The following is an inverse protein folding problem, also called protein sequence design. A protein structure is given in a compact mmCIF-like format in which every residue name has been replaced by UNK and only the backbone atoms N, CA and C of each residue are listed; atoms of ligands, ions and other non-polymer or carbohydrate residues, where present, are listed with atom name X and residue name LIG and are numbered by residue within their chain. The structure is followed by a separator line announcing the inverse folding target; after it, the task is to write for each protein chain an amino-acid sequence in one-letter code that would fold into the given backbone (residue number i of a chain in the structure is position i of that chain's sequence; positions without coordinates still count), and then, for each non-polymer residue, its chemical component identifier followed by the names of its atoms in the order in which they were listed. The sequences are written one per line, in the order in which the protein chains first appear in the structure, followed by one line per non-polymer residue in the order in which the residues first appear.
data_IF_903520015485
#
_entry.id   IF_903520015485
#
_cell.length_a   1.000
_cell.length_b   1.000
_cell.length_c   1.000
_cell.angle_alpha   90.00
_cell.angle_beta   90.00
_cell.angle_gamma   90.00
#
_symmetry.space_group_name_H-M   'P 1'
#
loop_
_entity.id
_entity.type
_entity.pdbx_description
1 polymer ?
#
# COMPACT_ATOMS: atom_id res chain seq x y z
N UNK A 1 21.52 42.40 41.45
CA UNK A 1 20.41 41.63 41.52
C UNK A 1 19.44 42.57 41.77
N UNK A 2 18.86 43.31 40.48
CA UNK A 2 17.56 44.29 40.41
C UNK A 2 16.62 43.62 40.20
N UNK A 3 15.06 43.33 41.35
CA UNK A 3 14.20 42.95 40.88
C UNK A 3 13.47 43.76 40.41
N UNK A 4 12.78 43.41 38.98
CA UNK A 4 11.82 44.29 38.23
C UNK A 4 10.91 43.98 38.70
N UNK A 5 10.20 44.86 39.27
CA UNK A 5 8.63 45.01 39.59
C UNK A 5 7.09 45.26 38.28
N UNK A 6 6.83 44.28 37.74
CA UNK A 6 5.59 44.69 36.88
C UNK A 6 4.43 45.80 37.43
N UNK A 7 4.46 46.64 36.70
CA UNK A 7 3.51 47.64 37.54
C UNK A 7 2.10 47.64 35.81
N UNK A 8 0.84 48.09 36.49
CA UNK A 8 -0.15 47.36 35.94
C UNK A 8 -1.05 48.64 35.29
N UNK A 9 -1.45 48.42 33.93
CA UNK A 9 -2.53 49.28 32.93
C UNK A 9 -2.70 51.08 33.27
N UNK A 10 -2.44 51.77 32.20
CA UNK A 10 -3.41 52.56 32.01
C UNK A 10 -4.84 52.51 31.20
N UNK A 11 -5.87 52.98 31.45
CA UNK A 11 -7.03 52.55 30.83
C UNK A 11 -6.73 53.21 29.35
N UNK A 12 -7.55 52.37 28.26
CA UNK A 12 -7.44 52.83 27.19
C UNK A 12 -9.01 53.50 26.63
N UNK A 13 -8.92 54.71 26.83
CA UNK A 13 -10.23 55.75 26.55
C UNK A 13 -10.83 55.32 25.21
N UNK A 14 -12.15 54.42 25.47
CA UNK A 14 -12.99 53.63 24.44
C UNK A 14 -13.39 54.61 23.42
N UNK A 15 -12.49 54.82 22.26
CA UNK A 15 -13.18 55.47 20.71
C UNK A 15 -14.11 55.16 20.28
N UNK A 16 -15.54 54.85 20.63
CA UNK A 16 -16.62 54.31 20.37
C UNK A 16 -16.72 55.46 19.72
N UNK A 17 -17.32 55.68 18.00
CA UNK A 17 -18.11 56.29 17.53
C UNK A 17 -19.78 56.70 17.53
N UNK A 18 -19.88 57.82 18.48
CA UNK A 18 -21.61 57.96 18.65
C UNK A 18 -22.00 57.69 17.27
N UNK A 19 -23.00 56.59 17.04
CA UNK A 19 -23.54 56.52 16.15
C UNK A 19 -25.07 56.98 16.15
N UNK A 20 -25.74 58.00 14.98
CA UNK A 20 -26.92 58.53 14.92
C UNK A 20 -28.04 57.64 15.28
N UNK A 21 -28.54 58.33 15.98
CA UNK A 21 -30.53 57.23 15.98
C UNK A 21 -30.65 57.69 14.57
N UNK A 22 -31.59 56.59 14.31
CA UNK A 22 -32.11 56.39 12.74
C UNK A 22 -32.97 57.50 12.47
N UNK A 23 -33.30 57.85 11.58
CA UNK A 23 -33.91 58.77 11.02
C UNK A 23 -35.42 57.86 11.29
N UNK A 24 -36.56 58.35 11.09
CA UNK A 24 -38.09 58.16 11.24
C UNK A 24 -38.58 57.52 10.11
N UNK A 25 -38.05 57.88 8.87
CA UNK A 25 -38.28 56.93 7.68
C UNK A 25 -36.88 55.82 7.68
N UNK A 26 -36.14 55.28 8.34
CA UNK A 26 -36.07 53.99 8.43
C UNK A 26 -36.12 53.34 9.41
N UNK A 27 -37.28 54.04 10.05
CA UNK A 27 -37.78 53.25 11.24
C UNK A 27 -39.12 52.74 10.35
N UNK A 28 -39.79 53.80 9.93
CA UNK A 28 -40.92 53.36 8.61
C UNK A 28 -40.50 52.05 7.89
N UNK A 29 -39.42 52.01 7.25
CA UNK A 29 -38.76 51.00 6.28
C UNK A 29 -38.74 49.74 7.35
N UNK A 30 -38.07 49.55 7.99
CA UNK A 30 -37.97 48.64 8.91
C UNK A 30 -39.45 47.54 9.18
N UNK A 31 -40.39 48.63 9.48
CA UNK A 31 -41.79 48.36 9.50
C UNK A 31 -42.43 47.16 8.76
N UNK A 32 -42.00 47.74 7.04
CA UNK A 32 -42.41 47.42 6.23
C UNK A 32 -41.46 46.23 5.67
N UNK A 33 -40.52 46.04 6.02
CA UNK A 33 -40.14 44.52 5.98
C UNK A 33 -40.02 43.62 6.70
N UNK A 34 -40.69 43.76 7.99
CA UNK A 34 -40.56 42.94 9.05
C UNK A 34 -42.59 42.30 8.62
N UNK A 35 -43.21 42.76 7.73
CA UNK A 35 -44.93 42.75 7.88
C UNK A 35 -45.03 42.01 6.29
N UNK A 36 -43.95 41.70 5.45
CA UNK A 36 -43.77 40.79 4.33
C UNK A 36 -44.00 39.17 4.89
N UNK A 37 -44.72 38.31 4.39
CA UNK A 37 -45.00 36.86 4.73
C UNK A 37 -43.53 36.37 4.34
N UNK A 38 -42.66 36.12 5.72
CA UNK A 38 -41.43 35.15 4.99
C UNK A 38 -42.20 33.89 4.57
N UNK A 39 -41.58 34.13 2.98
CA UNK A 39 -41.75 32.98 2.37
C UNK A 39 -41.53 31.17 3.13
N UNK A 40 -41.97 30.08 3.47
CA UNK A 40 -40.66 29.28 4.02
C UNK A 40 -39.90 28.65 3.12
N UNK A 41 -38.71 28.79 3.18
CA UNK A 41 -37.61 27.89 2.67
C UNK A 41 -37.99 26.45 3.17
N UNK A 42 -38.57 26.00 1.64
CA UNK A 42 -39.06 24.41 2.40
C UNK A 42 -37.45 23.60 2.53
N UNK A 43 -37.49 22.82 3.46
CA UNK A 43 -36.13 21.81 4.12
C UNK A 43 -36.05 21.04 2.45
N UNK A 44 -35.11 21.40 2.36
CA UNK A 44 -33.74 20.85 1.58
C UNK A 44 -33.38 19.80 2.19
N UNK A 45 -33.56 18.34 0.85
CA UNK A 45 -33.45 17.39 1.82
C UNK A 45 -31.64 17.18 1.76
N UNK A 46 -30.90 16.55 3.37
CA UNK A 46 -29.73 16.72 3.21
C UNK A 46 -29.04 15.73 1.58
N UNK A 47 -27.92 16.38 0.74
CA UNK A 47 -27.12 16.11 -0.04
C UNK A 47 -26.47 14.84 0.19
N UNK A 48 -26.02 14.32 -0.65
CA UNK A 48 -25.29 12.59 -0.18
C UNK A 48 -24.36 12.75 0.51
N UNK A 49 -24.07 12.60 1.42
CA UNK A 49 -23.00 12.81 2.85
C UNK A 49 -21.64 12.05 1.91
N UNK A 50 -20.78 12.71 1.33
CA UNK A 50 -19.33 12.52 0.76
C UNK A 50 -18.83 11.01 2.38
N UNK A 51 -18.82 9.90 1.32
CA UNK A 51 -18.43 9.02 2.17
C UNK A 51 -17.52 8.91 2.13
N UNK A 52 -16.61 8.77 3.45
CA UNK A 52 -15.49 8.86 4.03
C UNK A 52 -14.33 8.17 3.32
N UNK A 53 -13.56 8.56 2.94
CA UNK A 53 -12.21 7.72 2.26
C UNK A 53 -12.23 6.78 3.26
N UNK A 54 -12.03 5.51 2.62
CA UNK A 54 -11.23 4.46 3.19
C UNK A 54 -9.93 4.66 3.94
N UNK A 55 -9.50 4.06 5.10
CA UNK A 55 -8.57 4.44 5.51
C UNK A 55 -7.40 3.52 5.14
N UNK A 56 -6.12 4.37 4.71
CA UNK A 56 -5.16 3.70 4.10
C UNK A 56 -4.70 2.28 4.08
N UNK A 57 -4.98 1.76 3.06
CA UNK A 57 -4.70 0.13 2.72
C UNK A 57 -3.37 0.07 3.43
N UNK A 58 -3.05 -0.87 4.69
CA UNK A 58 -1.89 -1.39 5.14
C UNK A 58 -1.17 -1.87 4.09
N UNK A 59 0.61 -2.07 4.70
CA UNK A 59 1.35 -2.56 4.00
C UNK A 59 1.04 -4.22 3.22
N UNK A 60 0.54 -3.78 1.86
CA UNK A 60 0.47 -5.03 1.01
C UNK A 60 1.85 -5.80 0.78
N UNK A 61 1.97 -6.89 1.60
CA UNK A 61 2.92 -7.71 1.93
C UNK A 61 2.54 -8.78 0.66
N UNK A 62 3.88 -8.83 0.12
CA UNK A 62 4.09 -9.42 -0.99
C UNK A 62 4.29 -10.77 -0.77
N UNK A 63 3.63 -11.76 -1.43
CA UNK A 63 4.20 -13.23 -1.51
C UNK A 63 5.30 -13.45 -2.97
N UNK A 64 6.56 -13.43 -2.02
CA UNK A 64 7.75 -13.70 -2.79
C UNK A 64 7.91 -14.99 -3.02
N UNK A 65 8.72 -15.69 -3.99
CA UNK A 65 8.44 -16.87 -4.43
C UNK A 65 9.47 -17.81 -2.98
N UNK A 66 10.05 -17.42 -2.42
CA UNK A 66 10.64 -17.93 -1.30
C UNK A 66 9.44 -18.51 -0.06
N UNK A 67 8.67 -17.05 0.30
CA UNK A 67 7.72 -17.01 1.07
C UNK A 67 6.79 -18.30 0.94
N UNK A 68 6.59 -18.32 -0.48
CA UNK A 68 5.18 -19.21 -1.18
C UNK A 68 6.03 -20.73 -0.96
N UNK A 69 7.31 -20.90 -0.87
CA UNK A 69 7.42 -22.33 -0.54
C UNK A 69 7.58 -22.32 0.70
N UNK A 70 7.95 -21.42 1.61
CA UNK A 70 8.49 -22.06 3.15
C UNK A 70 6.40 -22.31 3.43
N UNK A 71 5.47 -21.52 3.68
CA UNK A 71 4.20 -21.53 3.52
C UNK A 71 3.86 -23.23 2.64
N UNK A 72 3.98 -23.31 1.48
CA UNK A 72 3.96 -25.13 1.18
C UNK A 72 4.42 -26.20 2.22
N UNK A 73 5.69 -25.83 2.34
CA UNK A 73 6.31 -26.95 2.94
C UNK A 73 5.87 -26.70 4.46
N UNK A 74 4.92 -25.80 4.98
CA UNK A 74 4.61 -25.77 6.50
C UNK A 74 3.13 -26.77 6.41
N UNK A 75 2.90 -26.40 5.63
CA UNK A 75 1.29 -27.00 5.39
C UNK A 75 1.57 -28.52 4.94
N UNK A 76 2.48 -28.73 3.97
CA UNK A 76 3.07 -30.57 3.93
C UNK A 76 3.27 -31.32 5.34
N UNK A 77 4.05 -30.16 5.99
CA UNK A 77 4.43 -30.96 6.86
C UNK A 77 3.11 -30.81 8.68
N UNK A 78 2.10 -31.03 7.79
CA UNK A 78 1.23 -30.10 8.71
C UNK A 78 1.29 -31.63 9.81
N UNK A 79 1.36 -31.74 11.37
CA UNK A 79 1.41 -32.67 12.26
C UNK A 79 -0.04 -32.86 12.77
N UNK A 80 -1.40 -31.86 12.75
CA UNK A 80 -2.16 -32.68 13.37
C UNK A 80 -3.23 -33.11 12.72
N UNK A 81 -3.88 -34.24 13.11
CA UNK A 81 -5.30 -34.80 12.39
C UNK A 81 -6.26 -33.64 11.31
N UNK A 82 -6.82 -32.29 12.02
CA UNK A 82 -7.52 -31.24 10.75
C UNK A 82 -6.41 -30.25 10.38
N UNK A 83 -6.70 -30.19 9.31
CA UNK A 83 -6.40 -29.03 8.86
C UNK A 83 -7.33 -27.78 8.32
N UNK A 84 -7.38 -26.75 9.07
CA UNK A 84 -8.23 -25.64 8.47
C UNK A 84 -7.50 -24.10 8.10
N UNK A 85 -8.05 -24.06 7.03
CA UNK A 85 -6.80 -22.55 7.10
C UNK A 85 -7.28 -21.34 7.52
N UNK A 86 -7.61 -21.63 8.96
CA UNK A 86 -6.83 -20.55 10.28
C UNK A 86 -6.52 -20.62 10.88
N UNK A 87 -6.38 -22.49 11.33
CA UNK A 87 -5.02 -23.19 11.47
C UNK A 87 -3.89 -22.94 10.73
N UNK A 88 -3.88 -23.14 9.33
CA UNK A 88 -2.49 -22.66 8.50
C UNK A 88 -2.58 -20.96 9.07
N UNK A 89 -3.07 -20.21 9.06
CA UNK A 89 -3.03 -18.52 8.95
C UNK A 89 -2.37 -18.41 10.07
N UNK A 90 -2.86 -18.99 11.56
CA UNK A 90 -2.15 -18.81 12.55
C UNK A 90 -0.52 -19.05 12.66
N UNK A 91 -0.34 -20.47 12.41
CA UNK A 91 1.11 -21.04 11.71
C UNK A 91 1.82 -20.04 10.78
N UNK A 92 1.39 -19.62 10.00
CA UNK A 92 2.03 -19.36 9.29
C UNK A 92 2.47 -17.66 9.87
N UNK A 93 1.47 -17.15 10.18
CA UNK A 93 1.30 -15.28 10.93
C UNK A 93 2.79 -15.54 12.28
N UNK A 94 2.59 -16.95 12.89
CA UNK A 94 3.65 -17.23 13.62
C UNK A 94 5.06 -16.99 13.50
N UNK A 95 5.13 -17.98 11.89
CA UNK A 95 6.27 -18.21 11.48
C UNK A 95 6.91 -17.12 10.43
N UNK A 96 6.24 -15.77 10.03
CA UNK A 96 6.78 -14.82 8.97
C UNK A 96 6.53 -13.99 10.11
N UNK A 97 5.62 -13.91 11.10
CA UNK A 97 5.43 -12.23 11.65
C UNK A 97 4.84 -11.39 11.06
N UNK A 98 3.70 -11.93 10.30
CA UNK A 98 3.23 -10.96 9.13
C UNK A 98 1.95 -11.74 9.12
N UNK A 99 0.66 -10.17 9.10
CA UNK A 99 -0.64 -11.17 9.15
C UNK A 99 -1.20 -11.26 7.80
N UNK A 100 -1.25 -12.88 7.50
CA UNK A 100 -1.54 -13.04 6.27
C UNK A 100 -3.47 -13.46 5.80
N UNK A 101 -4.00 -12.75 5.33
CA UNK A 101 -5.20 -13.27 4.82
C UNK A 101 -5.97 -14.44 4.41
N UNK A 102 -6.88 -15.30 4.54
CA UNK A 102 -6.79 -16.54 3.94
C UNK A 102 -7.03 -16.42 2.37
N UNK A 103 -7.58 -15.01 1.99
CA UNK A 103 -7.65 -14.65 0.65
C UNK A 103 -6.24 -14.93 -0.13
N UNK A 104 -5.37 -14.17 0.33
CA UNK A 104 -4.28 -14.04 0.28
C UNK A 104 -3.74 -15.24 0.35
N UNK A 105 -3.27 -16.52 1.02
CA UNK A 105 -2.58 -17.54 1.07
C UNK A 105 -3.80 -18.45 -0.17
N UNK A 106 -5.31 -18.75 -0.35
CA UNK A 106 -5.76 -18.98 -1.17
C UNK A 106 -5.37 -18.54 -2.76
N UNK A 107 -5.61 -17.94 -2.73
CA UNK A 107 -4.89 -17.12 -4.44
C UNK A 107 -3.97 -17.71 -5.12
N UNK A 108 -2.56 -18.31 -4.42
CA UNK A 108 -1.47 -18.98 -4.77
C UNK A 108 -2.26 -20.44 -5.48
N UNK A 109 -1.76 -20.76 -6.49
CA UNK A 109 -2.28 -22.30 -7.47
C UNK A 109 -1.15 -23.25 -6.21
N UNK A 110 -0.19 -22.54 -5.86
CA UNK A 110 1.02 -23.54 -5.30
C UNK A 110 0.44 -24.09 -4.22
N UNK A 111 -0.04 -22.97 -3.36
CA UNK A 111 -0.73 -23.12 -1.71
C UNK A 111 -2.08 -23.87 -1.50
N UNK A 112 -2.47 -23.41 -2.53
CA UNK A 112 -4.09 -24.32 -2.57
C UNK A 112 -3.56 -25.43 -2.97
N UNK A 113 -2.75 -25.78 -3.95
CA UNK A 113 -2.44 -27.42 -3.93
C UNK A 113 -2.04 -27.67 -2.94
N UNK A 114 -0.96 -27.53 -2.42
CA UNK A 114 -1.02 -28.47 -0.86
C UNK A 114 -1.32 -28.30 0.00
N UNK A 115 -2.83 -27.53 0.29
CA UNK A 115 -3.93 -27.96 1.38
C UNK A 115 -4.57 -28.79 0.61
N UNK A 116 -5.10 -29.04 -0.78
CA UNK A 116 -6.07 -29.71 -1.03
C UNK A 116 -5.46 -31.44 -0.92
N UNK A 117 -3.99 -31.28 -0.90
CA UNK A 117 -3.20 -32.76 -1.21
C UNK A 117 -2.80 -32.99 1.06
N UNK A 118 -2.69 -32.18 1.89
CA UNK A 118 -2.72 -32.96 3.26
C UNK A 118 -4.27 -32.86 3.70
N UNK A 119 -5.14 -32.23 2.99
CA UNK A 119 -6.04 -32.44 3.51
C UNK A 119 -6.61 -34.10 2.96
N UNK A 120 -6.64 -33.88 2.09
CA UNK A 120 -6.86 -36.03 1.18
C UNK A 120 -5.75 -36.54 1.99
N UNK A 121 -4.61 -36.81 2.21
CA UNK A 121 -3.87 -37.00 3.03
C UNK A 121 -4.48 -37.61 4.53
N UNK A 122 -4.72 -36.68 4.94
CA UNK A 122 -5.60 -36.83 6.36
C UNK A 122 -6.93 -37.21 6.72
N UNK A 123 -7.66 -36.91 5.25
CA UNK A 123 -9.25 -37.82 4.92
C UNK A 123 -8.66 -39.31 5.05
N UNK A 124 -7.64 -39.66 4.35
CA UNK A 124 -7.27 -41.51 3.69
C UNK A 124 -6.42 -42.16 4.86
N UNK A 125 -5.79 -41.17 6.00
CA UNK A 125 -5.29 -42.03 6.95
C UNK A 125 -5.34 -40.82 8.02
N UNK A 126 -5.72 -40.63 9.22
CA UNK A 126 -5.68 -39.95 10.32
C UNK A 126 -4.59 -39.92 10.91
N UNK A 127 -4.18 -40.82 11.34
CA UNK A 127 -2.50 -41.49 11.99
C UNK A 127 -1.71 -41.49 11.28
N UNK A 128 -1.63 -41.48 9.96
CA UNK A 128 -0.33 -41.39 9.16
C UNK A 128 0.37 -40.35 9.46
N UNK A 129 1.32 -40.51 10.71
CA UNK A 129 2.50 -39.36 10.50
C UNK A 129 2.63 -38.78 9.03
N UNK A 130 3.21 -37.49 8.58
CA UNK A 130 3.63 -37.08 7.22
C UNK A 130 4.61 -37.63 7.00
N UNK A 131 4.11 -38.46 5.77
CA UNK A 131 5.08 -39.57 5.52
C UNK A 131 6.42 -38.80 5.11
N UNK A 132 7.24 -38.60 6.19
CA UNK A 132 8.75 -38.45 5.75
C UNK A 132 9.02 -38.58 4.96
N UNK A 133 9.23 -36.98 4.11
CA UNK A 133 9.89 -37.33 2.31
C UNK A 133 10.51 -37.83 2.74
N UNK A 134 10.29 -39.70 2.33
CA UNK A 134 11.65 -40.45 2.32
C UNK A 134 12.59 -39.47 1.95
N UNK A 135 13.87 -39.51 2.53
CA UNK A 135 15.00 -38.36 2.63
C UNK A 135 15.27 -38.70 1.14
N UNK A 136 15.34 -38.18 -0.23
CA UNK A 136 15.30 -38.36 -1.03
C UNK A 136 16.98 -38.74 -1.14
N UNK A 137 17.32 -39.89 -1.61
CA UNK A 137 18.47 -40.36 -1.13
C UNK A 137 19.63 -39.53 -1.58
N UNK A 138 20.97 -39.40 -0.85
CA UNK A 138 21.71 -38.07 -1.09
C UNK A 138 21.69 -38.21 -2.32
N UNK A 139 22.00 -38.98 -3.25
CA UNK A 139 21.99 -39.43 -4.73
C UNK A 139 21.35 -38.98 -5.62
N UNK A 140 19.91 -38.62 -5.12
CA UNK A 140 18.79 -38.11 -5.91
C UNK A 140 18.66 -36.64 -5.37
N UNK A 141 19.19 -36.39 -4.61
CA UNK A 141 18.93 -34.53 -4.15
C UNK A 141 20.21 -34.13 -4.77
N UNK A 142 21.59 -34.79 -4.94
CA UNK A 142 22.44 -34.06 -5.55
C UNK A 142 22.34 -33.40 -7.08
N UNK A 143 21.35 -34.63 -8.30
CA UNK A 143 21.26 -33.96 -9.52
C UNK A 143 20.19 -32.16 -9.35
N UNK A 144 19.20 -32.77 -8.97
CA UNK A 144 18.26 -31.55 -8.72
C UNK A 144 19.00 -30.44 -8.51
N UNK A 145 19.74 -30.37 -7.20
CA UNK A 145 20.79 -29.41 -6.58
C UNK A 145 21.56 -28.89 -7.93
N UNK A 146 22.31 -29.44 -8.13
CA UNK A 146 23.34 -29.37 -9.50
C UNK A 146 22.36 -28.60 -10.83
N UNK A 147 21.21 -29.58 -11.04
CA UNK A 147 20.43 -28.36 -12.07
C UNK A 147 20.04 -27.40 -11.81
N UNK A 148 19.78 -27.09 -10.47
CA UNK A 148 19.28 -25.98 -9.91
C UNK A 148 20.37 -24.84 -9.88
N UNK A 149 21.43 -25.20 -9.57
CA UNK A 149 23.28 -24.29 -9.44
C UNK A 149 23.43 -24.06 -11.11
N UNK A 150 23.30 -24.68 -11.71
CA UNK A 150 23.66 -24.59 -13.75
C UNK A 150 22.10 -23.33 -13.71
N UNK A 151 21.33 -23.55 -13.69
CA UNK A 151 19.85 -22.45 -14.11
C UNK A 151 20.48 -21.08 -13.57
N UNK A 152 20.64 -21.13 -12.39
CA UNK A 152 21.36 -20.14 -11.57
C UNK A 152 22.37 -18.87 -12.08
N UNK A 153 23.41 -20.23 -12.66
CA UNK A 153 24.97 -19.52 -12.91
C UNK A 153 24.47 -19.18 -14.67
N UNK A 154 23.72 -19.57 -15.21
CA UNK A 154 23.13 -19.27 -16.77
C UNK A 154 22.28 -17.53 -16.46
N UNK A 155 21.50 -18.23 -15.63
CA UNK A 155 21.03 -16.41 -15.32
C UNK A 155 21.48 -15.09 -14.33
N UNK A 156 22.90 -16.39 -14.19
CA UNK A 156 23.80 -14.43 -13.35
C UNK A 156 24.65 -13.98 -14.88
N UNK A 157 24.82 -15.47 -15.49
CA UNK A 157 25.59 -14.31 -17.05
C UNK A 157 24.73 -14.04 -17.62
N UNK A 158 23.36 -14.27 -17.77
CA UNK A 158 22.52 -13.84 -18.99
C UNK A 158 22.01 -12.36 -18.42
N UNK A 159 22.10 -12.16 -16.61
CA UNK A 159 21.70 -10.91 -16.30
C UNK A 159 22.57 -10.07 -16.58
N UNK A 160 24.00 -10.28 -16.24
CA UNK A 160 25.48 -9.82 -16.58
C UNK A 160 25.97 -9.44 -17.82
N UNK A 161 25.47 -10.39 -18.88
CA UNK A 161 25.35 -9.24 -20.23
C UNK A 161 24.50 -8.25 -20.81
N UNK A 162 23.17 -8.45 -20.05
CA UNK A 162 21.94 -7.03 -19.96
C UNK A 162 22.44 -6.13 -19.41
N UNK A 163 23.15 -5.89 -18.06
CA UNK A 163 23.94 -4.82 -17.13
C UNK A 163 24.95 -4.66 -18.26
N UNK A 164 25.92 -5.37 -18.61
CA UNK A 164 26.86 -4.69 -19.70
C UNK A 164 26.53 -3.75 -21.06
N UNK A 165 25.16 -4.12 -21.54
CA UNK A 165 24.65 -3.58 -22.87
C UNK A 165 24.19 -2.00 -21.96
N UNK A 166 23.71 -1.98 -21.16
CA UNK A 166 22.43 -1.08 -20.05
C UNK A 166 23.78 -0.17 -19.86
N UNK A 167 24.95 -0.57 -19.73
CA UNK A 167 26.39 0.11 -19.38
C UNK A 167 26.97 0.86 -20.38
N UNK A 168 27.02 0.31 -21.67
CA UNK A 168 27.49 0.37 -22.57
C UNK A 168 26.70 1.36 -23.44
N UNK A 169 25.13 1.76 -23.30
CA UNK A 169 24.20 2.15 -23.63
C UNK A 169 24.44 3.63 -22.95
N UNK A 170 24.18 3.20 -21.40
CA UNK A 170 24.64 4.69 -20.60
C UNK A 170 25.56 5.45 -21.21
N UNK A 171 26.95 5.13 -21.27
CA UNK A 171 28.41 5.64 -21.44
C UNK A 171 27.96 6.35 -22.69
N UNK A 172 27.05 5.45 -23.69
CA UNK A 172 27.31 6.31 -25.03
C UNK A 172 26.38 7.42 -24.89
N UNK A 173 25.22 7.46 -24.10
CA UNK A 173 24.09 8.41 -24.21
C UNK A 173 24.61 9.87 -23.31
N UNK A 174 25.48 9.24 -22.10
CA UNK A 174 26.81 10.40 -21.32
C UNK A 174 27.68 10.92 -22.33
N UNK A 175 28.23 10.35 -22.92
CA UNK A 175 28.77 11.66 -24.12
C UNK A 175 28.37 11.89 -25.11
N UNK A 176 27.02 11.30 -25.78
CA UNK A 176 26.55 12.25 -26.50
C UNK A 176 25.55 13.27 -26.27
N UNK A 177 25.12 13.14 -25.01
CA UNK A 177 24.94 14.51 -23.81
C UNK A 177 26.10 15.74 -23.37
N UNK A 178 26.91 15.02 -23.28
CA UNK A 178 28.23 15.77 -23.31
C UNK A 178 28.32 16.67 -24.44
N UNK A 179 28.13 16.26 -25.63
CA UNK A 179 29.07 16.80 -27.17
C UNK A 179 27.85 17.74 -27.28
N UNK A 180 26.64 16.95 -27.11
CA UNK A 180 25.72 18.09 -27.07
C UNK A 180 24.99 19.08 -26.35
N UNK A 181 25.99 19.01 -24.95
CA UNK A 181 25.36 20.54 -24.13
C UNK A 181 24.90 20.23 -23.29
N UNK A 182 24.31 18.84 -22.72
CA UNK A 182 23.01 18.72 -21.97
C UNK A 182 23.55 18.84 -20.90
N UNK A 183 23.38 19.38 -19.83
CA UNK A 183 23.80 19.04 -18.28
C UNK A 183 23.39 17.70 -17.86
N UNK A 184 24.00 17.61 -16.75
CA UNK A 184 23.52 15.76 -16.30
C UNK A 184 22.62 15.89 -15.10
N UNK A 185 22.10 17.24 -14.39
CA UNK A 185 21.02 17.87 -14.21
C UNK A 185 19.76 17.64 -14.85
N UNK A 186 19.93 17.97 -16.26
CA UNK A 186 18.54 18.06 -16.73
C UNK A 186 18.53 15.99 -17.39
N UNK A 187 19.58 14.95 -17.61
CA UNK A 187 19.49 13.63 -17.65
C UNK A 187 18.91 13.31 -16.26
N UNK A 188 19.60 13.83 -15.58
CA UNK A 188 18.92 12.74 -14.21
C UNK A 188 17.55 13.50 -13.79
N UNK A 189 16.80 14.17 -14.89
CA UNK A 189 15.44 15.05 -14.24
C UNK A 189 14.41 13.85 -14.49
N UNK A 190 13.59 14.23 -14.02
CA UNK A 190 12.26 13.07 -13.97
C UNK A 190 11.69 12.81 -15.22
N UNK A 191 11.93 12.41 -15.88
CA UNK A 191 10.78 11.75 -16.82
C UNK A 191 9.47 12.28 -16.98
N UNK A 192 9.07 12.86 -17.74
CA UNK A 192 7.96 13.47 -18.40
C UNK A 192 6.99 12.49 -18.36
N UNK A 193 5.74 12.66 -18.05
CA UNK A 193 5.22 11.47 -18.11
C UNK A 193 4.11 11.48 -19.41
N UNK A 194 5.02 11.67 -20.45
CA UNK A 194 3.67 11.63 -21.75
C UNK A 194 2.66 11.53 -21.66
N UNK A 195 1.69 11.79 -21.71
CA UNK A 195 0.56 11.03 -21.75
C UNK A 195 0.03 11.74 -23.13
N UNK A 196 0.06 10.56 -23.82
CA UNK A 196 -0.41 10.29 -25.12
C UNK A 196 -1.41 9.93 -24.76
N UNK A 197 -2.31 11.11 -25.31
CA UNK A 197 -4.00 11.37 -25.27
C UNK A 197 -4.29 10.61 -26.47
N UNK A 198 -5.32 9.42 -25.55
CA UNK A 198 -5.88 8.73 -26.80
C UNK A 198 -6.95 9.60 -27.50
N UNK A 199 -6.67 9.47 -28.55
CA UNK A 199 -7.10 10.19 -29.75
C UNK A 199 -7.79 9.14 -30.42
N UNK A 200 -9.41 9.03 -29.86
CA UNK A 200 -10.08 7.90 -30.46
C UNK A 200 -11.35 9.06 -31.30
N UNK A 201 -11.46 8.91 -32.61
CA UNK A 201 -12.19 10.12 -33.28
C UNK A 201 -13.40 8.96 -34.04
#
# INVERSE_FOLDING_TARGET
MSETSFSFGEPVESAYPSVPNPSPAELMAKRIVDSLPRKGAGRMPPGPRKKARPAARGIRVILTRGTVDSIRSTILAWPHSKITWEAIRAAVNSKLGTEWTRQALQSHAKIKKAYADTKKRLREDPDAAPKKRKATTRDTVVPVLQSRIRFLEDRVIELEGVIEEYESKFLRWQRNAYLAGIPLLKLDGTVQTVDRGRTDK
#
